data_IF_983149171208
#
_entry.id   IF_983149171208
#
_cell.length_a   1.000
_cell.length_b   1.000
_cell.length_c   1.000
_cell.angle_alpha   90.00
_cell.angle_beta   90.00
_cell.angle_gamma   90.00
#
_symmetry.space_group_name_H-M   'P 1'
#
loop_
_entity.id
_entity.type
_entity.pdbx_description
1 polymer ?
#
# COMPACT_ATOMS: atom_id res chain seq x y z
N UNK A 1 -1.41 7.10 -4.83
CA UNK A 1 -1.28 6.37 -3.34
C UNK A 1 -2.50 7.60 -2.09
N UNK A 2 -2.21 8.52 -2.67
CA UNK A 2 -3.44 9.53 -1.77
C UNK A 2 -4.60 9.16 -2.03
N UNK A 3 -5.00 8.55 -3.15
CA UNK A 3 -6.38 8.25 -3.71
C UNK A 3 -6.93 6.83 -2.75
N UNK A 4 -6.12 5.83 -2.64
CA UNK A 4 -6.34 4.75 -2.13
C UNK A 4 -6.44 5.06 -0.42
N UNK A 5 -5.59 5.90 0.25
CA UNK A 5 -5.24 6.49 1.86
C UNK A 5 -7.12 6.37 1.95
N UNK A 6 -7.39 8.06 1.05
CA UNK A 6 -8.83 8.82 1.28
C UNK A 6 -10.29 7.31 0.94
N UNK A 7 -10.12 6.37 -0.09
CA UNK A 7 -10.79 5.71 0.18
C UNK A 7 -11.00 4.29 1.27
N UNK A 8 -9.24 4.16 1.50
CA UNK A 8 -9.73 3.54 2.93
C UNK A 8 -10.32 4.18 3.98
N UNK A 9 -9.94 5.64 4.43
CA UNK A 9 -10.71 6.05 5.35
C UNK A 9 -12.18 6.74 5.02
N UNK A 10 -12.52 5.85 4.06
CA UNK A 10 -14.10 6.77 3.43
C UNK A 10 -14.68 5.17 3.78
N UNK A 11 -13.97 4.18 3.55
CA UNK A 11 -14.31 2.66 3.81
C UNK A 11 -14.77 2.79 5.43
N UNK A 12 -13.57 2.63 6.02
CA UNK A 12 -13.71 2.43 7.45
C UNK A 12 -14.79 3.39 8.47
N UNK A 13 -14.63 4.63 7.74
CA UNK A 13 -15.96 5.44 8.52
C UNK A 13 -17.45 5.58 7.90
N UNK A 14 -18.00 4.35 6.58
CA UNK A 14 -18.99 4.05 6.08
C UNK A 14 -19.21 2.80 7.25
N UNK A 15 -18.63 2.25 7.78
CA UNK A 15 -18.39 0.69 8.31
C UNK A 15 -18.77 1.09 9.67
N UNK A 16 -17.93 2.17 10.43
CA UNK A 16 -18.61 2.92 11.61
C UNK A 16 -19.95 3.64 11.74
N UNK A 17 -20.33 3.85 10.68
CA UNK A 17 -21.88 4.81 10.26
C UNK A 17 -23.10 3.76 10.35
N UNK A 18 -22.50 2.36 10.49
CA UNK A 18 -23.54 1.02 9.89
C UNK A 18 -24.09 1.07 8.59
N UNK A 19 -23.74 1.98 7.53
CA UNK A 19 -24.18 1.66 6.52
C UNK A 19 -23.65 1.01 5.57
N UNK A 20 -23.15 -0.48 6.02
CA UNK A 20 -22.83 -1.48 5.08
C UNK A 20 -22.99 -2.05 3.44
N UNK A 21 -24.31 -1.20 3.56
CA UNK A 21 -24.97 -1.16 2.31
C UNK A 21 -24.00 -0.47 0.93
N UNK A 22 -23.60 0.82 1.54
CA UNK A 22 -22.68 1.68 0.28
C UNK A 22 -21.42 1.20 0.94
N UNK A 23 -20.74 0.84 2.03
CA UNK A 23 -19.49 0.40 1.87
C UNK A 23 -19.03 -0.41 0.89
N UNK A 24 -19.88 -1.65 0.24
CA UNK A 24 -18.98 -2.99 -1.08
C UNK A 24 -19.00 -1.41 -2.26
N UNK A 25 -19.66 -0.12 -2.56
CA UNK A 25 -19.15 0.94 -3.13
C UNK A 25 -17.48 1.62 -3.16
N UNK A 26 -17.31 1.35 -2.36
CA UNK A 26 -16.16 1.73 -2.13
C UNK A 26 -14.46 0.69 -1.94
N UNK A 27 -15.10 -0.43 -1.38
CA UNK A 27 -14.12 -1.54 -0.97
C UNK A 27 -13.88 -2.31 -2.60
N UNK A 28 -14.70 -2.45 -3.58
CA UNK A 28 -14.39 -2.72 -5.01
C UNK A 28 -13.06 -1.79 -5.10
N UNK A 29 -13.30 -0.09 -5.85
CA UNK A 29 -11.99 0.40 -6.29
C UNK A 29 -10.72 0.32 -5.39
N UNK A 30 -11.26 0.51 -3.67
CA UNK A 30 -10.07 0.29 -3.32
C UNK A 30 -9.18 -0.29 -2.82
N UNK A 31 -9.66 -2.10 -3.38
CA UNK A 31 -9.01 -3.44 -3.32
C UNK A 31 -8.36 -2.83 -4.84
N UNK A 32 -9.04 -2.61 -5.95
CA UNK A 32 -8.23 -2.59 -7.18
C UNK A 32 -7.55 -1.42 -7.10
N UNK A 33 -7.33 -0.57 -6.52
CA UNK A 33 -6.47 0.32 -6.68
C UNK A 33 -4.86 -0.03 -5.91
N UNK A 34 -5.31 -0.94 -4.81
CA UNK A 34 -4.40 -1.99 -3.95
C UNK A 34 -3.42 -2.41 -4.62
N UNK A 35 -4.04 -3.56 -5.53
CA UNK A 35 -3.20 -4.79 -6.18
C UNK A 35 -2.28 -3.73 -7.32
N UNK A 36 -3.07 -2.73 -8.24
CA UNK A 36 -2.43 -1.83 -9.05
C UNK A 36 -1.10 -1.07 -8.04
N UNK A 37 -1.32 -0.48 -6.93
CA UNK A 37 -0.57 0.01 -6.58
C UNK A 37 0.66 -0.72 -5.92
N UNK A 38 0.53 -1.87 -5.48
CA UNK A 38 1.58 -3.25 -5.37
C UNK A 38 2.45 -3.67 -5.98
N UNK A 39 1.30 -3.96 -7.12
CA UNK A 39 2.14 -4.13 -8.30
C UNK A 39 3.25 -3.71 -9.41
N UNK A 40 2.61 -2.35 -9.26
CA UNK A 40 3.58 -1.11 -9.95
C UNK A 40 4.66 -0.90 -8.60
N UNK A 41 4.84 -1.06 -7.44
CA UNK A 41 5.73 -0.11 -6.48
C UNK A 41 6.55 -1.57 -6.63
N UNK A 42 6.22 -2.87 -6.44
CA UNK A 42 7.17 -4.17 -6.46
C UNK A 42 7.96 -4.24 -8.07
N UNK A 43 7.39 -3.93 -9.06
CA UNK A 43 7.63 -3.69 -10.27
C UNK A 43 8.58 -3.02 -10.42
N UNK A 44 8.91 -1.76 -9.73
CA UNK A 44 9.82 -0.31 -10.13
C UNK A 44 10.98 -1.05 -9.39
N UNK A 45 10.82 -1.62 -7.93
CA UNK A 45 11.56 -2.05 -7.46
C UNK A 45 12.70 -3.37 -7.82
N UNK A 46 12.00 -4.39 -7.96
CA UNK A 46 12.26 -5.71 -8.37
C UNK A 46 13.06 -6.08 -9.52
N UNK A 47 12.06 -5.07 -10.88
CA UNK A 47 12.49 -5.35 -12.08
C UNK A 47 13.80 -5.72 -13.05
N UNK A 48 13.71 -6.83 -13.56
CA UNK A 48 15.40 -6.87 -13.77
C UNK A 48 15.45 -5.75 -14.91
N UNK A 49 14.77 -5.30 -15.55
CA UNK A 49 15.29 -4.07 -16.91
C UNK A 49 15.41 -3.13 -15.76
N UNK A 50 16.98 -2.53 -16.42
CA UNK A 50 17.44 -1.47 -16.13
C UNK A 50 16.08 0.08 -16.23
N UNK A 51 15.36 -0.05 -17.59
CA UNK A 51 14.35 0.60 -17.69
C UNK A 51 13.27 0.98 -16.64
N UNK A 52 13.01 -0.13 -15.62
CA UNK A 52 11.89 -0.45 -15.29
C UNK A 52 11.97 -0.44 -13.68
N UNK A 53 12.89 -0.80 -12.97
CA UNK A 53 13.47 -1.17 -12.10
C UNK A 53 14.81 -0.44 -11.22
N UNK A 54 14.47 0.42 -10.23
CA UNK A 54 15.36 1.01 -9.58
C UNK A 54 16.71 0.41 -9.34
N UNK A 55 16.76 -0.38 -8.81
CA UNK A 55 17.65 -1.44 -8.66
C UNK A 55 18.31 -2.23 -9.64
N UNK A 56 18.10 -2.40 -10.71
CA UNK A 56 18.28 -2.98 -11.91
C UNK A 56 19.16 -1.24 -12.46
N UNK A 57 18.64 -0.65 -12.86
CA UNK A 57 19.10 0.51 -13.06
C UNK A 57 20.56 1.18 -12.36
N UNK A 58 20.42 1.26 -11.39
CA UNK A 58 21.91 1.14 -10.32
C UNK A 58 22.58 0.03 -10.41
N UNK A 59 22.41 -0.53 -10.41
CA UNK A 59 23.65 -1.73 -10.85
C UNK A 59 24.11 -1.71 -11.79
N UNK A 60 23.23 -1.42 -13.10
CA UNK A 60 24.05 -0.97 -14.54
C UNK A 60 24.76 -0.46 -14.77
N UNK A 61 24.21 1.08 -13.53
CA UNK A 61 25.15 2.43 -13.95
C UNK A 61 26.82 1.91 -12.79
N UNK A 62 26.35 0.97 -11.83
CA UNK A 62 27.45 0.64 -11.03
C UNK A 62 28.54 0.01 -12.35
N UNK A 63 27.85 -0.86 -12.74
CA UNK A 63 28.98 -2.05 -13.35
C UNK A 63 29.97 -1.07 -14.75
N UNK A 64 28.85 -0.32 -15.13
CA UNK A 64 29.55 0.94 -16.27
C UNK A 64 30.72 1.69 -15.68
N UNK A 65 30.95 2.15 -14.36
CA UNK A 65 31.43 3.00 -13.52
C UNK A 65 32.76 2.02 -13.21
N UNK A 66 32.46 0.70 -12.83
CA UNK A 66 33.50 -0.24 -12.75
C UNK A 66 34.71 -0.48 -14.34
N UNK A 67 33.48 -0.52 -15.37
CA UNK A 67 34.67 -0.36 -16.72
C UNK A 67 35.07 0.55 -16.89
N UNK A 68 34.99 2.16 -15.88
CA UNK A 68 35.40 3.27 -16.95
C UNK A 68 33.98 4.12 -18.10
N UNK A 69 33.25 3.48 -18.49
CA UNK A 69 32.44 3.53 -19.30
C UNK A 69 31.11 4.66 -18.81
N UNK A 70 31.30 5.66 -19.11
CA UNK A 70 30.05 6.73 -19.02
C UNK A 70 28.95 6.37 -19.88
N UNK A 71 27.15 5.74 -19.44
CA UNK A 71 26.37 5.92 -19.80
C UNK A 71 25.73 6.98 -19.82
N UNK A 72 24.71 7.29 -20.78
CA UNK A 72 23.98 8.56 -20.92
C UNK A 72 22.85 8.32 -19.86
N UNK A 73 21.80 9.02 -19.07
CA UNK A 73 22.12 10.66 -19.49
C UNK A 73 23.58 10.98 -18.67
N UNK A 74 23.68 10.59 -17.94
CA UNK A 74 25.86 11.21 -17.09
C UNK A 74 26.35 11.24 -17.82
N UNK A 75 27.18 12.78 -17.76
CA UNK A 75 28.49 13.31 -18.80
C UNK A 75 29.58 12.91 -18.11
N UNK A 76 29.53 12.90 -16.62
CA UNK A 76 30.69 12.77 -15.85
C UNK A 76 30.52 12.01 -14.78
N UNK A 77 31.22 11.20 -13.96
CA UNK A 77 31.42 10.15 -12.73
C UNK A 77 30.58 10.31 -11.78
N UNK A 78 30.97 12.20 -11.21
CA UNK A 78 29.88 12.49 -10.10
C UNK A 78 28.88 12.86 -10.64
N UNK A 79 28.36 12.71 -11.88
CA UNK A 79 26.67 12.77 -12.77
C UNK A 79 25.97 11.34 -12.24
N UNK A 80 27.48 10.02 -12.37
CA UNK A 80 26.94 8.79 -12.57
C UNK A 80 26.92 7.93 -10.95
N UNK A 81 27.59 8.70 -10.19
CA UNK A 81 26.92 8.41 -8.65
C UNK A 81 26.25 8.85 -8.20
N UNK A 82 25.77 10.52 -8.32
CA UNK A 82 24.41 10.87 -8.08
C UNK A 82 22.93 9.85 -8.81
N UNK A 83 23.20 9.59 -9.98
CA UNK A 83 21.87 8.78 -10.48
C UNK A 83 22.24 7.48 -9.24
N UNK A 84 22.92 6.26 -9.18
CA UNK A 84 23.16 5.64 -8.66
C UNK A 84 22.65 5.72 -6.81
N UNK A 85 22.81 7.12 -6.36
CA UNK A 85 22.33 7.41 -5.18
C UNK A 85 20.74 7.47 -5.51
N UNK A 86 20.38 8.42 -6.19
CA UNK A 86 19.15 8.60 -6.36
C UNK A 86 18.32 7.30 -6.79
N UNK A 87 18.62 6.31 -7.25
CA UNK A 87 17.98 5.15 -7.44
C UNK A 87 17.42 4.16 -6.64
N UNK A 88 18.87 4.72 -5.55
CA UNK A 88 18.86 4.03 -4.03
C UNK A 88 17.76 4.42 -3.10
N UNK A 89 17.51 5.66 -3.39
CA UNK A 89 16.94 6.64 -2.45
C UNK A 89 15.26 6.27 -3.00
N UNK A 90 15.13 5.90 -4.28
CA UNK A 90 13.97 6.44 -5.04
C UNK A 90 13.54 4.31 -4.73
N UNK A 91 14.27 3.48 -4.76
CA UNK A 91 13.62 2.27 -4.27
C UNK A 91 13.63 2.24 -2.65
N UNK A 92 14.55 3.14 -1.91
CA UNK A 92 14.13 3.19 -0.05
C UNK A 92 12.90 3.73 0.35
N UNK A 93 12.58 4.67 -0.47
CA UNK A 93 11.23 5.14 -0.51
C UNK A 93 10.01 4.88 -0.93
N UNK A 94 10.14 3.91 -2.11
CA UNK A 94 8.92 3.01 -2.46
C UNK A 94 8.84 2.01 -1.77
N UNK A 95 9.84 1.67 -0.95
CA UNK A 95 9.99 0.57 0.48
C UNK A 95 9.16 0.63 1.36
N UNK A 96 9.44 2.09 1.69
CA UNK A 96 8.60 2.51 3.02
C UNK A 96 7.42 3.14 2.78
N UNK A 97 7.02 3.63 1.39
CA UNK A 97 5.49 3.50 0.95
C UNK A 97 4.58 2.37 0.57
N UNK A 98 5.40 1.60 0.57
CA UNK A 98 4.92 -0.39 0.33
C UNK A 98 4.53 -0.50 1.73
N UNK A 99 5.58 -0.18 3.02
CA UNK A 99 4.91 -0.62 4.00
C UNK A 99 3.86 -0.04 5.10
N UNK A 100 4.06 1.60 4.42
CA UNK A 100 3.03 2.14 5.10
C UNK A 100 1.51 2.04 4.67
N UNK A 101 1.42 1.80 3.15
CA UNK A 101 0.19 1.41 2.87
C UNK A 101 -0.38 -0.03 3.51
N UNK A 102 0.76 -1.05 3.87
CA UNK A 102 0.49 -1.82 4.62
C UNK A 102 -0.16 -2.05 5.67
N UNK A 103 0.43 -1.13 6.28
CA UNK A 103 0.43 -0.73 7.80
C UNK A 103 -1.11 -0.06 7.71
N UNK A 104 -1.84 0.74 7.13
CA UNK A 104 -2.68 1.40 7.19
C UNK A 104 -3.78 0.69 6.39
N UNK A 105 -3.73 -0.60 5.73
CA UNK A 105 -4.68 -1.72 5.38
C UNK A 105 -4.66 -2.78 6.32
N UNK A 106 -3.92 -2.67 7.29
CA UNK A 106 -3.65 -3.74 8.47
C UNK A 106 -5.01 -3.06 9.29
N UNK A 107 -4.36 -1.95 9.78
CA UNK A 107 -5.08 -1.07 10.33
C UNK A 107 -6.39 -1.32 10.31
N UNK A 108 -6.78 -0.52 9.17
CA UNK A 108 -8.29 -0.80 8.48
C UNK A 108 -9.18 -2.25 8.94
N UNK A 109 -8.51 -3.08 8.56
CA UNK A 109 -9.11 -4.70 8.68
C UNK A 109 -9.16 -4.52 10.08
N UNK A 110 -8.48 -4.18 10.81
CA UNK A 110 -8.65 -4.67 12.25
C UNK A 110 -9.80 -3.61 12.79
N UNK A 111 -9.84 -2.36 12.65
CA UNK A 111 -10.77 -1.52 12.32
C UNK A 111 -12.63 -2.22 12.23
N UNK A 112 -12.55 -2.89 10.96
CA UNK A 112 -13.86 -2.92 10.50
C UNK A 112 -14.34 -4.70 11.20
N UNK A 113 -13.37 -5.46 11.63
CA UNK A 113 -13.14 -6.67 12.49
C UNK A 113 -13.66 -6.03 13.55
N UNK A 114 -13.66 -5.05 14.54
CA UNK A 114 -13.78 -5.42 15.90
C UNK A 114 -14.94 -4.53 15.57
N UNK A 115 -15.53 -3.34 14.78
CA UNK A 115 -16.77 -3.07 14.75
C UNK A 115 -17.78 -4.12 14.19
N UNK A 116 -17.30 -5.08 13.36
CA UNK A 116 -18.23 -6.64 13.32
C UNK A 116 -18.46 -7.08 14.91
N UNK A 117 -17.50 -6.84 15.46
CA UNK A 117 -17.75 -7.98 16.73
C UNK A 117 -18.54 -7.29 17.74
N UNK A 118 -18.79 -6.01 17.95
CA UNK A 118 -19.33 -4.89 18.89
C UNK A 118 -20.72 -5.05 18.62
N UNK A 119 -20.95 -4.96 17.07
CA UNK A 119 -22.21 -5.09 16.57
C UNK A 119 -22.79 -6.34 16.83
N UNK A 120 -21.91 -7.61 17.09
CA UNK A 120 -22.55 -8.82 17.14
C UNK A 120 -22.91 -9.16 18.90
N UNK A 121 -21.93 -8.53 19.62
CA UNK A 121 -22.10 -8.90 20.95
C UNK A 121 -23.41 -7.80 21.33
N UNK A 122 -24.12 -6.63 20.74
CA UNK A 122 -25.51 -5.64 21.72
C UNK A 122 -26.63 -6.85 20.82
N UNK A 123 -26.46 -7.20 19.58
CA UNK A 123 -27.45 -8.09 19.13
C UNK A 123 -28.12 -8.96 20.07
N UNK A 124 -27.02 -10.07 20.85
CA UNK A 124 -27.18 -10.85 21.28
C UNK A 124 -27.72 -10.20 22.76
N UNK A 125 -27.50 -9.83 23.00
CA UNK A 125 -27.69 -8.73 24.65
C UNK A 125 -29.20 -8.24 24.56
N UNK A 126 -29.25 -7.70 22.87
CA UNK A 126 -30.49 -7.29 23.02
C UNK A 126 -31.55 -9.04 22.67
N UNK A 127 -31.29 -9.79 22.16
CA UNK A 127 -31.89 -10.91 22.00
C UNK A 127 -32.43 -11.95 23.32
N UNK A 128 -31.07 -11.93 24.07
CA UNK A 128 -31.51 -12.34 25.50
C UNK A 128 -32.40 -11.58 26.57
N UNK A 129 -32.57 -9.87 26.16
CA UNK A 129 -33.31 -9.17 26.96
C UNK A 129 -34.99 -9.20 26.54
N UNK A 130 -35.17 -10.10 25.19
CA UNK A 130 -36.36 -10.25 25.14
C UNK A 130 -36.67 -11.04 24.98
N UNK A 131 -35.83 -12.32 25.48
CA UNK A 131 -36.53 -13.84 26.11
C UNK A 131 -37.03 -13.69 26.83
N UNK A 132 -38.42 -13.34 27.79
CA UNK A 132 -39.15 -13.83 28.42
C UNK A 132 -38.24 -15.01 29.62
N UNK A 133 -38.01 -14.04 30.93
CA UNK A 133 -37.48 -15.06 31.90
C UNK A 133 -38.78 -16.03 32.14
N UNK A 134 -38.84 -17.26 32.14
CA UNK A 134 -39.35 -18.51 32.22
C UNK A 134 -40.59 -18.91 32.21
N UNK A 135 -41.32 -19.74 31.62
CA UNK A 135 -42.56 -20.33 32.24
C UNK A 135 -41.60 -21.76 33.16
#
# INVERSE_FOLDING_TARGET
>A
MLAAMALTLCTVVLFRMKRERYAFVAIIPTAWLYICTMTAGLEKIFHDDPKIGFLAHAKKFAAALDKGQLLAPAKTVEEMHRVIFNDYVDAGLCSIYIVLVLSILGFALKSIRDARAADAVTTRESEDELLPAGA
#
